data_IF_716780204555
#
_entry.id   IF_716780204555
#
_cell.length_a   1.000
_cell.length_b   1.000
_cell.length_c   1.000
_cell.angle_alpha   90.00
_cell.angle_beta   90.00
_cell.angle_gamma   90.00
#
_symmetry.space_group_name_H-M   'P 1'
#
loop_
_entity.id
_entity.type
_entity.pdbx_description
1 polymer ?
#
# COMPACT_ATOMS: atom_id res chain seq x y z
N UNK A 1 18.72 -2.15 -3.44
CA UNK A 1 17.43 -1.78 -4.30
C UNK A 1 16.77 -0.44 -4.96
N UNK A 2 16.51 -0.42 -6.23
CA UNK A 2 15.75 0.46 -6.86
C UNK A 2 14.52 0.91 -6.39
N UNK A 3 14.23 1.95 -6.26
CA UNK A 3 12.74 2.80 -5.20
C UNK A 3 12.39 4.20 -6.10
N UNK A 4 11.16 4.48 -5.84
CA UNK A 4 10.71 5.63 -5.95
C UNK A 4 11.25 6.58 -4.42
N UNK A 5 11.86 7.54 -4.60
CA UNK A 5 12.00 8.29 -3.58
C UNK A 5 11.27 10.21 -4.04
N UNK A 6 11.29 10.66 -3.23
CA UNK A 6 10.94 12.26 -2.60
C UNK A 6 11.70 12.57 -1.42
N UNK A 7 12.30 13.91 -2.64
CA UNK A 7 13.03 14.12 -0.82
C UNK A 7 12.56 15.94 -1.05
N UNK A 8 11.54 16.28 -1.92
CA UNK A 8 10.51 17.60 -1.84
C UNK A 8 8.99 17.32 -1.62
N UNK A 9 8.46 18.09 -1.20
CA UNK A 9 7.15 18.01 -2.00
C UNK A 9 6.28 18.83 -2.69
N UNK A 10 5.58 17.95 -3.40
CA UNK A 10 4.75 18.14 -4.77
C UNK A 10 4.32 17.48 -5.34
N UNK A 11 4.07 17.55 -6.53
CA UNK A 11 3.06 16.68 -7.62
C UNK A 11 4.25 15.62 -8.20
N UNK A 12 3.70 14.51 -9.21
CA UNK A 12 4.42 13.73 -9.42
C UNK A 12 5.93 14.20 -10.12
N UNK A 13 6.21 14.92 -10.22
CA UNK A 13 7.87 15.67 -10.90
C UNK A 13 8.68 15.63 -10.07
N UNK A 14 8.35 15.34 -8.50
CA UNK A 14 9.46 14.80 -7.62
C UNK A 14 9.69 14.13 -7.11
N UNK A 15 8.78 13.10 -7.58
CA UNK A 15 9.30 11.55 -7.92
C UNK A 15 10.56 10.84 -8.48
N UNK A 16 11.82 10.90 -8.23
CA UNK A 16 12.52 10.37 -8.58
C UNK A 16 13.07 8.45 -8.24
N UNK A 17 13.54 8.08 -9.55
CA UNK A 17 14.40 7.05 -9.15
C UNK A 17 15.31 6.86 -8.76
N UNK A 18 15.97 6.20 -7.67
CA UNK A 18 16.90 6.17 -7.22
C UNK A 18 17.47 4.68 -6.80
N UNK A 19 18.58 4.45 -6.25
CA UNK A 19 19.29 3.24 -5.84
C UNK A 19 19.79 3.58 -3.99
N UNK A 20 18.48 2.80 -3.67
CA UNK A 20 18.95 2.82 -2.18
C UNK A 20 19.18 1.39 -1.41
N UNK A 21 19.93 1.80 0.30
CA UNK A 21 20.20 0.47 0.58
C UNK A 21 18.56 -0.57 0.78
N UNK A 22 18.78 -1.19 0.75
CA UNK A 22 17.76 -2.26 1.39
C UNK A 22 17.44 -1.99 2.88
N UNK A 23 15.73 -2.03 2.90
CA UNK A 23 15.53 -1.39 4.27
C UNK A 23 15.39 -2.37 5.57
N UNK A 24 16.13 -1.59 6.61
CA UNK A 24 16.54 -2.70 7.43
C UNK A 24 15.19 -3.03 8.52
N UNK A 25 14.27 -4.29 8.49
CA UNK A 25 13.22 -4.63 9.21
C UNK A 25 13.30 -3.98 10.64
N UNK A 26 12.51 -2.89 11.34
CA UNK A 26 12.08 -2.97 12.30
C UNK A 26 11.65 -4.35 13.70
N UNK A 27 11.36 -4.13 15.26
CA UNK A 27 11.14 -4.93 15.70
C UNK A 27 9.70 -5.45 15.04
N UNK A 28 9.48 -7.00 15.16
CA UNK A 28 7.93 -7.67 14.45
C UNK A 28 7.77 -6.83 13.23
N UNK A 29 8.87 -6.47 12.46
CA UNK A 29 8.85 -6.31 10.97
C UNK A 29 9.48 -8.13 10.52
N UNK A 30 9.12 -7.50 8.99
CA UNK A 30 9.90 -8.49 7.74
C UNK A 30 10.64 -7.85 6.81
N UNK A 31 11.82 -8.44 6.22
CA UNK A 31 11.76 -7.77 4.85
C UNK A 31 11.21 -8.57 3.45
N UNK A 32 10.56 -7.90 2.31
CA UNK A 32 9.67 -8.52 1.64
C UNK A 32 10.30 -8.05 0.47
N UNK A 33 10.51 -8.91 -0.70
CA UNK A 33 10.99 -8.91 -2.09
C UNK A 33 9.61 -8.65 -2.54
N UNK A 34 9.23 -7.31 -3.15
CA UNK A 34 8.12 -6.80 -3.83
C UNK A 34 7.74 -7.38 -4.88
N UNK A 35 6.35 -7.85 -5.56
CA UNK A 35 6.12 -8.65 -6.65
C UNK A 35 5.42 -7.58 -7.00
N UNK A 36 4.43 -6.59 -6.64
CA UNK A 36 3.25 -5.90 -7.20
C UNK A 36 3.26 -4.30 -6.08
N UNK A 37 2.70 -3.26 -6.67
CA UNK A 37 2.78 -1.99 -5.81
C UNK A 37 1.21 -1.67 -5.92
N UNK A 38 0.83 -1.35 -5.06
CA UNK A 38 -0.69 -0.97 -5.46
C UNK A 38 -0.57 0.81 -4.77
N UNK A 39 -1.27 1.31 -6.38
CA UNK A 39 -1.62 2.67 -6.48
C UNK A 39 -3.03 3.78 -5.95
N UNK A 40 -2.35 4.05 -4.52
CA UNK A 40 -3.93 4.58 -4.54
C UNK A 40 -3.75 6.59 -4.26
N UNK A 41 -4.71 7.06 -4.20
CA UNK A 41 -4.96 8.31 -4.18
C UNK A 41 -4.14 9.25 -3.33
N UNK A 42 -4.33 8.14 -2.22
CA UNK A 42 -4.01 8.64 -1.20
C UNK A 42 -2.20 8.66 -1.10
N UNK A 43 -1.54 7.89 -1.68
CA UNK A 43 -0.07 8.50 -2.37
C UNK A 43 0.43 9.93 -2.72
N UNK A 44 -0.94 10.40 -3.92
CA UNK A 44 -0.35 11.83 -4.03
C UNK A 44 -0.94 13.07 -2.75
N UNK A 45 -1.25 12.86 -1.90
CA UNK A 45 -1.21 13.21 0.00
C UNK A 45 0.13 13.23 0.37
N UNK A 46 0.25 11.78 0.18
CA UNK A 46 1.53 11.58 0.82
C UNK A 46 2.69 12.82 0.40
N UNK A 47 2.83 12.64 -1.20
CA UNK A 47 4.10 13.44 -1.99
C UNK A 47 3.56 14.97 -1.80
N UNK A 48 2.29 15.50 -1.86
CA UNK A 48 2.13 16.64 -1.19
C UNK A 48 1.95 16.94 0.20
N UNK A 49 2.84 16.20 0.81
CA UNK A 49 1.88 16.61 2.25
C UNK A 49 0.83 17.06 2.96
N UNK A 50 -0.13 16.70 1.98
CA UNK A 50 -1.53 16.89 2.67
C UNK A 50 -2.44 15.78 3.64
N UNK A 51 -1.61 14.63 3.30
CA UNK A 51 -2.02 13.17 4.53
C UNK A 51 -2.38 13.59 5.63
N UNK A 52 -2.99 12.70 5.99
CA UNK A 52 -3.74 13.04 7.70
C UNK A 52 -2.66 12.82 8.43
N UNK A 53 -1.10 12.37 8.05
CA UNK A 53 0.21 12.39 9.03
C UNK A 53 0.69 13.18 8.75
N UNK A 54 1.53 14.22 9.32
CA UNK A 54 2.58 14.71 8.72
C UNK A 54 3.57 13.90 7.61
N UNK A 55 4.48 14.02 6.94
CA UNK A 55 5.35 13.13 5.92
C UNK A 55 6.84 13.71 6.39
N UNK A 56 7.86 12.82 6.60
CA UNK A 56 9.14 13.20 6.71
C UNK A 56 9.91 13.24 5.21
N UNK A 57 11.03 13.60 4.80
CA UNK A 57 11.87 13.75 3.42
C UNK A 57 12.93 13.59 4.13
N UNK A 58 14.05 12.79 3.25
CA UNK A 58 13.45 11.81 2.15
C UNK A 58 12.39 11.10 2.73
N UNK A 59 11.62 10.51 1.56
CA UNK A 59 10.73 9.50 1.52
C UNK A 59 10.44 8.65 0.43
N UNK A 60 10.05 7.25 0.67
CA UNK A 60 9.74 6.16 -0.02
C UNK A 60 7.66 6.23 -0.36
N UNK A 61 6.78 6.98 -1.22
CA UNK A 61 6.07 6.53 -1.01
C UNK A 61 5.07 5.06 -1.58
N UNK A 62 4.08 5.20 -0.97
CA UNK A 62 3.35 4.15 -1.24
C UNK A 62 2.88 3.26 -0.12
N UNK A 63 1.33 2.97 -0.37
CA UNK A 63 1.16 2.35 0.93
C UNK A 63 0.80 0.96 0.95
N UNK A 64 0.80 0.24 0.05
CA UNK A 64 0.80 -1.49 -0.14
C UNK A 64 1.52 -1.87 -1.34
N UNK A 65 1.83 -3.36 -1.01
CA UNK A 65 2.90 -4.62 -1.78
C UNK A 65 2.22 -5.83 -1.57
N UNK A 66 2.65 -6.21 -2.61
CA UNK A 66 2.08 -7.65 -2.58
C UNK A 66 3.81 -8.22 -2.48
N UNK A 67 4.65 -9.16 -1.96
CA UNK A 67 5.84 -9.63 -2.27
C UNK A 67 5.60 -11.33 -1.80
N UNK A 68 7.31 -11.35 -1.54
CA UNK A 68 7.50 -12.74 -1.01
C UNK A 68 8.26 -12.45 0.24
N UNK A 69 8.12 -13.62 1.32
CA UNK A 69 8.84 -14.04 2.41
C UNK A 69 8.60 -14.55 2.71
N UNK A 70 10.02 -15.40 2.96
CA UNK A 70 10.28 -17.01 3.57
C UNK A 70 9.62 -18.57 2.16
N UNK A 71 9.50 -17.71 1.27
CA UNK A 71 8.98 -18.21 -0.68
C UNK A 71 7.53 -18.51 -0.38
N UNK A 72 6.67 -17.76 0.09
CA UNK A 72 5.51 -17.69 0.46
C UNK A 72 4.95 -16.54 -0.03
N UNK A 73 3.84 -15.85 -1.01
CA UNK A 73 3.66 -14.84 -1.11
C UNK A 73 2.07 -14.30 0.10
N UNK A 74 2.30 -12.79 -0.04
CA UNK A 74 1.81 -12.04 0.78
C UNK A 74 1.01 -10.73 0.34
N UNK A 75 0.28 -10.24 0.99
CA UNK A 75 -0.04 -9.06 1.01
C UNK A 75 -0.21 -7.75 1.92
N UNK A 76 0.17 -6.81 1.80
CA UNK A 76 0.91 -6.31 3.43
C UNK A 76 0.74 -4.74 3.20
N UNK A 77 0.75 -4.20 3.85
CA UNK A 77 0.83 -2.18 4.27
C UNK A 77 2.19 -2.25 4.65
N UNK A 78 2.87 -1.45 3.55
CA UNK A 78 4.31 -1.34 3.37
C UNK A 78 4.61 -0.10 4.56
N UNK A 79 5.58 -0.48 5.70
CA UNK A 79 6.16 0.61 6.43
C UNK A 79 7.37 1.45 6.07
N UNK A 80 8.21 0.69 5.10
CA UNK A 80 9.22 1.70 4.66
C UNK A 80 8.66 2.35 3.68
N UNK A 81 7.53 2.28 2.74
CA UNK A 81 6.90 2.90 2.00
C UNK A 81 7.48 1.61 0.61
N UNK A 82 6.33 1.46 -0.30
CA UNK A 82 5.83 0.33 -1.62
C UNK A 82 6.44 0.40 -2.92
N UNK A 83 6.69 1.62 -2.89
CA UNK A 83 7.38 2.13 -4.25
C UNK A 83 8.62 1.63 -4.58
N UNK A 84 8.95 0.16 -4.04
CA UNK A 84 10.32 -0.02 -3.95
C UNK A 84 10.51 -1.36 -4.74
N UNK A 85 12.00 -2.01 -5.09
CA UNK A 85 11.60 -3.58 -4.78
C UNK A 85 12.02 -4.27 -3.77
N UNK A 86 11.87 -3.85 -2.63
CA UNK A 86 11.75 -4.17 -1.16
C UNK A 86 11.19 -3.32 -0.37
N UNK A 87 10.22 -3.75 0.43
CA UNK A 87 9.73 -3.09 1.63
C UNK A 87 9.38 -3.64 3.15
N UNK A 88 9.17 -3.31 4.11
CA UNK A 88 9.50 -3.82 4.99
C UNK A 88 7.87 -3.78 5.47
N UNK A 89 7.44 -4.79 6.28
CA UNK A 89 5.52 -4.67 6.70
C UNK A 89 5.76 -5.28 7.76
N UNK A 90 4.81 -5.14 8.76
CA UNK A 90 4.63 -6.19 10.02
C UNK A 90 4.13 -7.49 10.18
N UNK A 91 4.97 -8.39 10.55
CA UNK A 91 4.70 -9.86 10.21
C UNK A 91 3.36 -10.22 10.75
N UNK A 92 2.90 -9.99 11.84
CA UNK A 92 1.37 -10.23 12.26
C UNK A 92 0.14 -9.93 11.13
N UNK A 93 0.66 -8.50 10.70
CA UNK A 93 0.04 -8.28 9.25
C UNK A 93 0.21 -8.49 8.01
N UNK A 94 0.99 -9.63 7.44
CA UNK A 94 1.30 -9.98 6.42
C UNK A 94 -0.16 -10.86 6.48
N UNK A 95 -0.83 -10.57 5.40
CA UNK A 95 -2.24 -11.48 4.92
C UNK A 95 -1.85 -12.32 3.83
N UNK A 96 -1.63 -13.48 4.12
CA UNK A 96 -0.87 -15.01 2.83
C UNK A 96 -2.15 -14.75 1.66
N UNK A 97 -1.85 -14.83 0.69
CA UNK A 97 -1.99 -14.69 -0.96
C UNK A 97 -2.18 -16.35 -1.45
N UNK A 98 -3.34 -16.53 -1.16
CA UNK A 98 -3.79 -17.96 -1.54
C UNK A 98 -3.10 -18.07 -3.60
N UNK A 99 -2.83 -19.36 -3.65
CA UNK A 99 -2.28 -20.07 -4.71
C UNK A 99 -3.56 -20.04 -6.04
N UNK A 100 -4.54 -19.28 -5.90
CA UNK A 100 -5.83 -18.91 -6.86
C UNK A 100 -6.27 -17.70 -7.11
N UNK A 101 -4.98 -16.66 -6.58
CA UNK A 101 -5.55 -15.27 -6.32
C UNK A 101 -4.30 -14.88 -7.13
N UNK A 102 -4.08 -13.99 -8.00
CA UNK A 102 -3.33 -13.17 -8.31
C UNK A 102 -2.47 -11.99 -7.38
N UNK A 103 -1.14 -11.41 -7.58
CA UNK A 103 -0.97 -10.38 -7.27
C UNK A 103 -2.09 -9.51 -7.14
N UNK A 104 -2.22 -8.66 -8.47
CA UNK A 104 -3.10 -7.77 -8.54
C UNK A 104 -4.02 -7.49 -8.04
N UNK A 105 -5.07 -9.00 -8.04
CA UNK A 105 -6.12 -8.95 -7.25
C UNK A 105 -6.35 -8.99 -5.81
N UNK A 106 -5.18 -9.76 -5.20
CA UNK A 106 -4.59 -9.32 -3.92
C UNK A 106 -4.46 -7.81 -3.43
N UNK A 107 -3.95 -6.94 -4.31
CA UNK A 107 -3.74 -5.46 -4.01
C UNK A 107 -4.92 -4.98 -4.16
N UNK A 108 -6.45 -5.44 -4.75
CA UNK A 108 -7.53 -4.65 -4.67
C UNK A 108 -8.14 -4.80 -3.41
N UNK A 109 -7.40 -5.69 -2.25
CA UNK A 109 -8.28 -6.15 -0.98
C UNK A 109 -7.83 -5.46 -0.11
N UNK A 110 -6.59 -4.58 -0.01
CA UNK A 110 -6.47 -3.97 1.31
C UNK A 110 -6.33 -2.69 1.92
N UNK A 111 -6.42 -1.50 0.92
CA UNK A 111 -6.48 -0.06 0.96
C UNK A 111 -8.61 -0.41 0.24
N UNK A 112 -8.43 -0.48 -0.99
CA UNK A 112 -9.96 -0.16 -1.73
C UNK A 112 -11.02 -1.17 -1.03
N UNK A 113 -10.63 -2.10 -0.77
CA UNK A 113 -11.47 -3.36 -0.39
C UNK A 113 -12.58 -3.56 0.92
N UNK A 114 -11.16 -3.06 1.33
CA UNK A 114 -11.33 -2.53 3.56
C UNK A 114 -12.01 -1.48 3.22
N UNK A 115 -11.62 -0.49 2.52
CA UNK A 115 -12.66 1.05 2.84
C UNK A 115 -13.83 0.66 2.07
N UNK A 116 -14.33 -0.15 1.54
CA UNK A 116 -15.58 -0.37 0.54
C UNK A 116 -16.14 -1.56 1.77
N UNK A 117 -15.32 -2.37 2.31
CA UNK A 117 -15.92 -3.31 3.12
C UNK A 117 -16.30 -2.42 4.51
N UNK A 118 -15.54 -1.72 4.78
CA UNK A 118 -16.26 -0.88 6.22
C UNK A 118 -17.03 0.58 6.17
N UNK A 119 -17.16 1.18 4.79
CA UNK A 119 -18.09 2.11 4.28
C UNK A 119 -19.29 1.21 4.47
N UNK A 120 -19.52 0.38 3.75
CA UNK A 120 -20.76 -0.10 3.71
C UNK A 120 -21.44 -0.83 4.60
N UNK A 121 -20.65 -1.97 5.47
CA UNK A 121 -21.17 -2.78 6.39
C UNK A 121 -20.89 -2.42 7.84
N UNK A 122 -19.53 -1.72 8.29
CA UNK A 122 -19.01 -0.99 9.35
C UNK A 122 -19.91 -0.11 9.58
N UNK A 123 -19.60 0.92 8.72
CA UNK A 123 -20.44 2.35 9.14
C UNK A 123 -22.05 2.47 8.39
N UNK A 124 -22.35 1.93 7.22
CA UNK A 124 -23.09 2.44 6.59
C UNK A 124 -24.21 1.11 6.81
N UNK A 125 -23.76 0.37 7.74
CA UNK A 125 -24.67 -1.16 8.01
C UNK A 125 -25.70 -1.58 7.67
N UNK A 126 -25.40 -1.37 5.82
CA UNK A 126 -26.18 -1.93 4.70
C UNK A 126 -26.88 -2.93 5.31
N UNK A 127 -28.29 -3.31 4.99
CA UNK A 127 -29.44 -4.42 4.89
C UNK A 127 -29.26 -4.64 3.32
N UNK A 128 -30.04 -6.08 2.85
CA UNK A 128 -30.71 -6.74 1.90
C UNK A 128 -32.16 -5.71 1.56
N UNK A 129 -31.84 -5.13 0.17
CA UNK A 129 -32.97 -4.49 -0.48
C UNK A 129 -32.97 -3.17 -0.31
N UNK A 130 -31.53 -2.71 0.38
CA UNK A 130 -31.45 -1.29 0.39
C UNK A 130 -30.39 -0.84 -1.12
N UNK A 131 -30.34 0.50 -1.40
CA UNK A 131 -29.68 0.71 -2.76
C UNK A 131 -28.53 1.84 -2.02
N UNK A 132 -27.32 1.78 -2.89
CA UNK A 132 -26.25 2.40 -2.54
C UNK A 132 -25.82 3.36 -4.04
N UNK A 133 -25.40 4.15 -3.69
CA UNK A 133 -24.90 5.49 -4.75
C UNK A 133 -23.25 4.88 -4.72
N UNK A 134 -22.81 4.51 -5.57
CA UNK A 134 -20.85 4.38 -5.61
C UNK A 134 -20.56 5.87 -6.57
N UNK A 135 -19.78 7.29 -6.14
CA UNK A 135 -19.04 7.58 -7.04
C UNK A 135 -17.85 7.30 -7.23
N UNK A 136 -17.47 7.96 -8.11
CA UNK A 136 -16.08 7.30 -8.69
C UNK A 136 -16.13 5.62 -8.69
N UNK A 137 -16.98 4.58 -9.64
CA UNK A 137 -16.93 3.46 -8.70
C UNK A 137 -15.93 2.60 -9.47
N UNK A 138 -15.17 3.36 -10.65
CA UNK A 138 -14.07 3.34 -11.66
C UNK A 138 -12.51 3.64 -10.92
N UNK A 139 -12.54 3.95 -9.67
CA UNK A 139 -11.39 4.54 -9.36
C UNK A 139 -11.27 6.01 -9.00
#
# INVERSE_FOLDING_TARGET
>A
MRAIQISEFGGPDVMKLVELPDPVPGSGEVLLDVTAIGINYADTHQTENSYLSPQKLPMVPGLEVTGTYEGKRYLAAASSGGYAEKATAHKALLAPIPDSVTDEQALCMLVQGATAWHLLKTMGNIQKGQSVVVHAAAG
#
